data_IF_600217582311
#
_entry.id   IF_600217582311
#
_cell.length_a   1.000
_cell.length_b   1.000
_cell.length_c   1.000
_cell.angle_alpha   90.00
_cell.angle_beta   90.00
_cell.angle_gamma   90.00
#
_symmetry.space_group_name_H-M   'P 1'
#
loop_
_entity.id
_entity.type
_entity.pdbx_description
1 polymer ?
#
# COMPACT_ATOMS: atom_id res chain seq x y z
N UNK A 1 17.35 -4.46 -5.85
CA UNK A 1 16.96 -4.22 -4.74
C UNK A 1 17.77 -3.11 -3.81
N UNK A 2 17.75 -2.81 -2.96
CA UNK A 2 18.79 -2.19 -1.76
C UNK A 2 19.54 -3.50 -1.08
N UNK A 3 20.86 -3.88 -1.23
CA UNK A 3 21.65 -4.52 -0.41
C UNK A 3 22.42 -3.81 0.06
N UNK A 4 22.55 -3.66 1.60
CA UNK A 4 23.65 -2.62 2.60
C UNK A 4 24.04 -1.35 1.55
N UNK A 5 22.14 -0.59 1.50
CA UNK A 5 22.18 0.63 0.53
C UNK A 5 23.16 0.82 -0.64
N UNK A 6 23.33 0.10 -1.20
CA UNK A 6 23.85 -0.39 -2.34
C UNK A 6 22.78 -0.72 -3.39
N UNK A 7 22.00 0.01 -4.70
CA UNK A 7 21.17 -0.52 -5.64
C UNK A 7 21.65 -1.94 -6.51
N UNK A 8 21.07 -3.14 -6.55
CA UNK A 8 21.54 -4.15 -6.94
C UNK A 8 20.33 -4.26 -8.32
N UNK A 9 20.69 -3.96 -9.67
CA UNK A 9 20.24 -3.99 -10.24
C UNK A 9 19.61 -5.39 -11.40
N UNK A 10 20.56 -6.87 -10.40
CA UNK A 10 20.35 -8.14 -10.96
C UNK A 10 19.38 -8.71 -10.15
N UNK A 11 18.50 -8.42 -9.07
CA UNK A 11 17.95 -8.86 -8.56
C UNK A 11 16.35 -8.65 -8.97
N UNK A 12 15.44 -10.06 -9.09
CA UNK A 12 14.01 -9.78 -9.50
C UNK A 12 13.12 -10.43 -8.51
N UNK A 13 12.03 -10.32 -8.44
CA UNK A 13 11.12 -10.41 -7.77
C UNK A 13 10.52 -11.96 -7.53
N UNK A 14 11.40 -13.07 -8.43
CA UNK A 14 10.70 -14.25 -8.66
C UNK A 14 12.05 -14.98 -7.75
N UNK A 15 13.18 -14.21 -7.81
CA UNK A 15 13.98 -14.61 -6.71
C UNK A 15 13.45 -14.92 -4.98
N UNK A 16 12.89 -13.98 -4.74
CA UNK A 16 11.78 -14.18 -3.48
C UNK A 16 10.88 -15.22 -3.17
N UNK A 17 11.58 -16.57 -3.07
CA UNK A 17 10.39 -17.52 -3.35
C UNK A 17 10.78 -19.06 -1.76
N UNK A 18 9.90 -19.57 -1.27
CA UNK A 18 10.25 -20.96 -0.60
C UNK A 18 10.67 -21.94 -1.77
N UNK A 19 11.21 -22.98 -1.19
CA UNK A 19 11.44 -24.45 -1.68
C UNK A 19 10.70 -24.83 -3.07
N UNK A 20 9.32 -24.65 -2.86
CA UNK A 20 8.48 -25.16 -3.20
C UNK A 20 7.94 -24.20 -4.84
N UNK A 21 8.57 -23.07 -4.62
CA UNK A 21 8.52 -22.15 -5.49
C UNK A 21 7.43 -21.12 -5.58
N UNK A 22 6.81 -20.92 -4.47
CA UNK A 22 5.98 -19.80 -4.06
C UNK A 22 6.64 -18.32 -3.36
N UNK A 23 5.67 -17.63 -4.09
CA UNK A 23 6.34 -15.92 -3.80
C UNK A 23 6.45 -15.70 -2.39
N UNK A 24 7.16 -15.33 -1.94
CA UNK A 24 7.50 -14.62 -0.53
C UNK A 24 7.30 -13.17 -0.57
N UNK A 25 6.22 -12.63 -0.62
CA UNK A 25 6.16 -11.28 0.15
C UNK A 25 7.20 -10.21 0.94
N UNK A 26 8.44 -9.38 0.79
CA UNK A 26 8.88 -8.82 2.19
C UNK A 26 8.20 -8.17 2.81
N UNK A 27 7.94 -7.95 3.88
CA UNK A 27 7.57 -7.69 5.36
C UNK A 27 8.01 -5.63 4.91
N UNK A 28 7.01 -5.04 5.08
CA UNK A 28 7.13 -3.35 4.97
C UNK A 28 8.07 -3.02 6.36
N UNK A 29 9.13 -2.42 6.28
CA UNK A 29 10.17 -2.36 7.63
C UNK A 29 9.74 -0.88 7.89
N UNK A 30 9.56 0.25 7.73
CA UNK A 30 8.87 1.12 8.68
C UNK A 30 7.35 1.51 8.63
N UNK A 31 6.82 1.30 9.81
CA UNK A 31 5.77 0.81 10.94
C UNK A 31 5.79 2.21 11.71
N UNK A 32 5.94 2.98 11.61
CA UNK A 32 5.41 4.10 12.63
C UNK A 32 3.97 4.91 11.89
N UNK A 33 3.38 5.47 13.18
CA UNK A 33 1.90 5.63 13.30
C UNK A 33 1.39 7.33 13.19
N UNK A 34 1.20 7.75 12.40
CA UNK A 34 0.28 9.34 12.54
C UNK A 34 -0.71 9.28 13.62
N UNK A 35 -1.08 9.48 14.76
CA UNK A 35 -1.67 9.77 15.37
C UNK A 35 -2.02 10.64 15.79
N UNK A 36 -3.57 11.18 16.50
CA UNK A 36 -3.73 12.99 16.90
C UNK A 36 -2.92 13.82 17.55
N UNK A 37 -2.55 13.13 18.52
CA UNK A 37 -1.70 13.69 19.36
C UNK A 37 0.12 13.65 19.46
N UNK A 38 0.06 12.49 18.53
CA UNK A 38 1.74 11.91 18.12
C UNK A 38 1.92 10.79 19.27
N UNK A 39 1.30 10.18 19.91
CA UNK A 39 1.38 8.92 20.71
C UNK A 39 1.87 7.95 19.74
N UNK A 40 2.83 6.67 20.20
CA UNK A 40 2.36 5.95 19.58
C UNK A 40 1.20 4.66 19.26
N UNK A 41 1.54 4.55 17.98
CA UNK A 41 0.62 3.73 17.31
C UNK A 41 0.49 2.13 17.50
N UNK A 42 0.13 1.19 16.89
CA UNK A 42 -0.10 -0.09 17.36
C UNK A 42 1.46 -0.65 17.15
N UNK A 43 2.03 -0.20 16.38
CA UNK A 43 3.51 -0.51 15.90
C UNK A 43 4.22 1.09 15.97
N UNK A 44 6.08 0.56 16.33
CA UNK A 44 6.30 1.61 16.00
C UNK A 44 6.77 2.19 17.29
N UNK A 45 7.50 3.96 17.44
CA UNK A 45 7.37 4.76 18.11
C UNK A 45 6.28 6.15 17.77
N UNK A 46 6.16 6.80 18.84
CA UNK A 46 5.45 8.08 18.87
C UNK A 46 6.43 8.97 18.26
N UNK A 47 5.68 10.53 17.77
CA UNK A 47 6.01 11.62 17.64
C UNK A 47 5.67 12.43 16.35
N UNK A 48 4.77 11.33 16.01
CA UNK A 48 3.95 11.81 14.40
C UNK A 48 2.61 11.50 14.54
N UNK A 49 2.53 13.25 15.01
CA UNK A 49 0.99 14.19 15.14
C UNK A 49 0.93 14.06 13.81
N UNK A 50 -0.60 14.29 13.69
CA UNK A 50 -1.74 14.99 12.87
C UNK A 50 -1.66 16.42 12.56
N UNK A 51 -0.86 16.83 11.75
CA UNK A 51 -0.94 17.99 11.30
C UNK A 51 -0.74 18.43 9.83
N UNK A 52 -1.64 19.71 9.80
CA UNK A 52 -1.51 19.92 8.56
C UNK A 52 -0.26 20.42 7.71
N UNK A 53 0.01 19.78 6.56
CA UNK A 53 0.73 20.08 6.14
C UNK A 53 1.83 19.52 6.17
N UNK A 54 2.25 18.52 7.16
CA UNK A 54 3.80 18.02 7.82
C UNK A 54 3.65 16.84 6.66
N UNK A 55 2.61 16.18 6.55
CA UNK A 55 2.78 14.71 5.60
C UNK A 55 3.09 14.79 4.22
N UNK A 56 3.42 14.06 3.37
CA UNK A 56 3.74 13.64 2.30
C UNK A 56 3.73 12.23 1.79
N UNK A 57 2.65 12.16 0.60
CA UNK A 57 3.03 10.62 0.07
C UNK A 57 3.48 10.47 -0.81
N UNK A 58 4.26 9.50 -1.21
CA UNK A 58 5.03 9.44 -2.57
C UNK A 58 4.83 8.13 -2.96
N UNK A 59 3.59 7.55 -3.86
CA UNK A 59 3.10 6.85 -4.62
C UNK A 59 3.22 6.38 -6.79
N UNK A 60 2.66 5.81 -6.86
CA UNK A 60 2.75 5.14 -8.56
C UNK A 60 1.60 4.97 -8.98
N UNK A 61 0.42 5.79 -9.35
CA UNK A 61 -0.26 5.56 -10.05
C UNK A 61 -0.69 3.68 -10.43
N UNK A 62 -0.03 3.13 -11.03
CA UNK A 62 0.18 1.86 -11.33
C UNK A 62 -0.01 0.82 -10.34
N UNK A 63 0.08 0.98 -8.75
CA UNK A 63 0.22 0.69 -8.37
C UNK A 63 -0.58 0.47 -7.07
N UNK A 64 -1.49 -0.87 -6.80
CA UNK A 64 -2.31 -1.04 -6.07
C UNK A 64 -2.43 -0.47 -4.47
N UNK A 65 -1.16 -1.21 -4.51
CA UNK A 65 -0.83 -0.57 -2.83
C UNK A 65 -0.89 0.95 -2.55
N UNK A 66 -0.66 1.29 -3.09
CA UNK A 66 -0.44 2.85 -3.19
C UNK A 66 -1.88 3.57 -3.78
N UNK A 67 -2.78 3.15 -4.27
CA UNK A 67 -3.95 3.40 -4.77
C UNK A 67 -4.79 3.50 -3.29
N UNK A 68 -4.35 2.40 -2.24
CA UNK A 68 -5.17 2.64 -1.45
C UNK A 68 -5.05 4.08 -0.57
N UNK A 69 -4.11 4.26 -0.48
CA UNK A 69 -3.60 5.55 0.77
C UNK A 69 -4.32 7.03 -0.24
N UNK A 70 -3.93 6.71 -1.53
CA UNK A 70 -4.47 7.74 -2.67
C UNK A 70 -6.24 8.11 -2.27
N UNK A 71 -6.98 6.75 -2.82
CA UNK A 71 -8.45 6.34 -2.51
C UNK A 71 -8.92 7.18 -1.29
N UNK A 72 -8.17 6.58 0.33
CA UNK A 72 -8.60 7.37 1.50
C UNK A 72 -8.05 8.56 1.41
N UNK A 73 -7.08 8.83 1.42
CA UNK A 73 -6.93 10.29 0.97
C UNK A 73 -7.74 11.50 0.34
N UNK A 74 -8.67 10.93 -0.34
CA UNK A 74 -9.42 11.83 -1.17
C UNK A 74 -10.51 11.45 -0.61
N UNK A 75 -11.21 10.37 -0.16
CA UNK A 75 -12.54 10.23 0.08
C UNK A 75 -12.67 10.78 1.84
N UNK A 76 -11.73 11.36 2.49
CA UNK A 76 -11.33 11.76 3.75
C UNK A 76 -11.20 13.64 3.61
N UNK A 77 -11.00 13.82 2.43
CA UNK A 77 -10.79 15.36 2.14
C UNK A 77 -9.17 15.62 2.99
N UNK A 78 -8.46 15.08 2.48
CA UNK A 78 -7.46 15.23 3.01
C UNK A 78 -6.07 15.47 1.83
N UNK A 79 -6.66 16.09 0.99
CA UNK A 79 -5.94 16.37 -0.74
C UNK A 79 -5.47 17.68 -0.18
N UNK A 80 -5.74 18.86 0.42
CA UNK A 80 -5.11 19.81 0.51
C UNK A 80 -3.91 19.90 2.16
N UNK A 81 -4.01 18.92 2.55
CA UNK A 81 -3.31 18.33 3.89
C UNK A 81 -1.97 17.73 3.73
N UNK A 82 -2.05 16.51 2.90
CA UNK A 82 -0.94 15.99 2.71
C UNK A 82 -0.64 16.24 1.12
N UNK A 83 0.33 15.87 0.99
CA UNK A 83 1.23 16.48 -0.85
C UNK A 83 1.52 15.13 -1.24
N UNK A 84 1.43 15.05 -2.41
CA UNK A 84 1.90 13.87 -3.21
C UNK A 84 2.89 13.82 -4.16
N UNK A 85 4.24 12.82 -4.37
CA UNK A 85 5.00 13.01 -5.75
C UNK A 85 4.69 11.26 -6.49
N UNK A 86 4.40 11.47 -7.39
CA UNK A 86 3.67 10.45 -8.22
C UNK A 86 5.00 9.85 -9.08
N UNK A 87 5.33 8.51 -8.64
CA UNK A 87 6.75 8.02 -9.99
C UNK A 87 6.26 7.21 -11.26
N UNK A 88 7.17 7.58 -11.88
CA UNK A 88 7.13 6.73 -13.32
C UNK A 88 6.36 5.24 -13.17
N UNK A 89 5.16 5.27 -13.95
CA UNK A 89 4.53 4.18 -14.11
C UNK A 89 5.43 2.84 -14.32
N UNK A 90 6.23 2.98 -15.56
CA UNK A 90 7.20 1.71 -15.98
C UNK A 90 8.71 1.99 -14.87
N UNK A 91 8.93 0.65 -14.21
CA UNK A 91 9.68 0.58 -13.51
C UNK A 91 11.11 0.49 -14.60
N UNK A 92 12.03 1.63 -14.08
CA UNK A 92 13.05 1.33 -14.82
C UNK A 92 14.25 0.44 -14.16
N UNK A 93 15.49 -0.02 -14.55
CA UNK A 93 16.65 -0.56 -13.92
C UNK A 93 17.32 -0.56 -12.70
N UNK A 94 16.62 0.99 -11.90
CA UNK A 94 16.95 1.42 -10.76
C UNK A 94 15.69 1.35 -10.13
N UNK A 95 14.65 0.90 -10.71
CA UNK A 95 13.16 0.71 -9.56
C UNK A 95 12.23 1.91 -9.99
N UNK A 96 11.39 2.27 -9.38
CA UNK A 96 10.37 3.56 -8.93
C UNK A 96 11.27 5.30 -9.20
N UNK A 97 11.57 5.55 -10.54
CA UNK A 97 11.53 6.48 -10.74
C UNK A 97 10.68 8.04 -10.57
N UNK A 98 11.09 8.96 -10.41
CA UNK A 98 10.17 10.26 -10.44
C UNK A 98 10.33 10.94 -12.07
N UNK A 99 9.38 11.53 -12.13
CA UNK A 99 9.38 12.62 -13.87
C UNK A 99 9.18 11.43 -15.10
N UNK A 100 9.57 11.99 -16.50
CA UNK A 100 9.87 11.52 -17.13
C UNK A 100 8.69 10.68 -17.97
N UNK A 101 7.34 10.67 -17.56
CA UNK A 101 6.40 10.46 -18.03
C UNK A 101 4.94 11.35 -17.73
N UNK A 102 3.83 11.11 -18.65
CA UNK A 102 3.24 12.34 -18.03
C UNK A 102 2.31 11.68 -16.72
N UNK A 103 1.61 12.66 -16.27
CA UNK A 103 1.00 12.39 -15.35
C UNK A 103 2.01 11.85 -13.69
N UNK A 104 3.48 11.87 -13.91
CA UNK A 104 4.26 11.76 -12.98
C UNK A 104 4.93 12.87 -12.43
N UNK A 105 5.55 13.53 -10.80
CA UNK A 105 6.17 14.65 -10.77
C UNK A 105 7.31 14.29 -10.39
N UNK A 106 8.20 15.26 -10.14
CA UNK A 106 9.72 15.03 -9.55
C UNK A 106 9.39 15.02 -8.13
N UNK A 107 10.38 14.94 -7.41
CA UNK A 107 10.50 14.77 -6.17
C UNK A 107 10.68 16.08 -5.60
N UNK A 108 10.37 17.29 -5.57
CA UNK A 108 10.78 18.21 -4.90
C UNK A 108 11.07 18.84 -3.34
N UNK A 109 10.89 17.69 -2.70
CA UNK A 109 11.20 17.67 -1.29
C UNK A 109 12.43 17.39 -0.76
N UNK A 110 12.90 16.28 -1.50
CA UNK A 110 14.01 15.69 -1.26
C UNK A 110 15.51 15.57 -2.21
N UNK A 111 14.50 15.82 -3.76
CA UNK A 111 15.16 16.12 -4.63
C UNK A 111 16.03 14.98 -5.52
N UNK A 112 15.12 13.82 -5.22
CA UNK A 112 15.54 12.16 -5.33
C UNK A 112 14.91 11.98 -7.14
N UNK A 113 15.98 10.99 -7.76
CA UNK A 113 15.45 11.09 -8.83
C UNK A 113 14.83 9.31 -9.06
N UNK A 114 15.13 8.57 -7.70
CA UNK A 114 14.76 7.27 -7.71
C UNK A 114 14.26 7.10 -6.22
N UNK A 115 13.21 6.40 -5.84
CA UNK A 115 12.33 5.80 -4.78
C UNK A 115 13.33 5.07 -3.64
N UNK A 116 14.51 4.55 -4.40
CA UNK A 116 15.66 4.03 -3.23
C UNK A 116 16.39 4.71 -2.48
N UNK A 117 16.87 5.87 -3.02
CA UNK A 117 17.03 7.31 -2.46
C UNK A 117 16.31 7.60 -1.19
N UNK A 118 15.33 7.91 -1.31
CA UNK A 118 14.43 7.95 -0.07
C UNK A 118 14.80 7.41 0.92
N UNK A 119 14.87 5.80 1.19
CA UNK A 119 14.84 4.83 1.61
C UNK A 119 16.23 4.68 2.47
N UNK A 120 17.34 4.95 1.56
CA UNK A 120 18.79 5.47 1.87
C UNK A 120 18.99 6.94 2.85
N UNK A 121 18.12 7.61 2.34
CA UNK A 121 18.63 9.00 3.24
C UNK A 121 17.94 8.53 5.13
N UNK A 122 17.10 7.75 5.16
CA UNK A 122 16.83 7.31 6.60
C UNK A 122 17.31 6.20 6.77
N UNK A 123 17.62 5.02 5.97
CA UNK A 123 18.50 4.25 6.94
C UNK A 123 19.84 3.76 5.82
N UNK A 124 21.08 4.58 5.67
CA UNK A 124 21.71 4.43 4.76
C UNK A 124 22.43 2.84 4.36
N UNK A 125 22.26 2.20 4.97
CA UNK A 125 22.49 0.27 5.30
C UNK A 125 21.39 -0.41 5.05
N UNK A 126 20.17 0.20 4.05
CA UNK A 126 18.89 -0.15 4.37
C UNK A 126 18.87 -1.56 3.00
N UNK A 127 18.46 -2.83 3.79
CA UNK A 127 18.46 -4.00 2.64
C UNK A 127 17.19 -4.22 2.43
N UNK A 128 16.59 -4.45 1.22
CA UNK A 128 15.25 -4.64 0.71
C UNK A 128 14.88 -3.85 -0.17
N UNK A 129 13.49 -4.11 -0.82
CA UNK A 129 12.91 -3.48 -1.90
C UNK A 129 12.61 -1.96 -1.78
N UNK A 130 12.61 -0.99 -2.30
CA UNK A 130 12.00 0.74 -2.26
C UNK A 130 10.61 0.38 -3.33
N UNK A 131 9.70 0.17 -2.00
CA UNK A 131 8.39 0.12 -2.51
C UNK A 131 7.59 1.23 -2.51
N UNK A 132 6.69 1.64 -2.95
CA UNK A 132 4.96 2.41 -2.88
C UNK A 132 3.68 1.89 -2.21
N UNK A 133 3.27 2.55 -1.55
CA UNK A 133 3.60 3.82 -0.97
C UNK A 133 4.48 4.67 -0.03
N UNK A 134 4.93 5.43 0.14
CA UNK A 134 5.89 5.65 1.28
C UNK A 134 5.16 7.05 1.85
N UNK A 135 4.61 7.01 3.17
CA UNK A 135 4.37 8.03 4.19
C UNK A 135 5.64 8.76 4.58
N UNK A 136 5.99 10.05 4.29
CA UNK A 136 6.53 10.68 4.83
C UNK A 136 6.31 11.83 5.92
N UNK A 137 7.42 12.19 6.80
CA UNK A 137 7.30 13.15 7.86
C UNK A 137 8.41 14.31 7.34
N UNK A 138 7.33 15.58 6.63
CA UNK A 138 8.51 17.15 6.26
C UNK A 138 8.99 17.51 7.22
N UNK A 139 8.95 17.36 8.35
CA UNK A 139 9.26 17.97 9.47
C UNK A 139 10.70 16.75 10.26
N UNK A 140 10.83 15.94 10.56
CA UNK A 140 11.28 15.00 10.92
C UNK A 140 12.53 14.63 10.58
N UNK A 141 11.88 14.53 8.55
CA UNK A 141 12.63 14.32 7.18
C UNK A 141 13.02 12.67 7.16
N UNK A 142 11.79 11.98 7.50
CA UNK A 142 11.88 10.11 7.73
C UNK A 142 10.52 9.83 7.28
N UNK A 143 10.94 9.00 6.81
CA UNK A 143 10.04 7.68 6.86
C UNK A 143 8.88 7.11 7.45
N UNK A 144 7.70 7.33 7.72
CA UNK A 144 6.89 7.00 9.02
C UNK A 144 6.43 5.72 8.70
N UNK A 145 5.91 5.47 7.88
CA UNK A 145 5.36 4.07 7.19
C UNK A 145 5.86 3.86 5.42
N UNK A 146 5.55 2.26 5.42
CA UNK A 146 5.89 2.05 3.73
C UNK A 146 4.85 0.44 3.78
N UNK A 147 3.90 0.41 5.30
CA UNK A 147 2.65 -0.23 4.79
C UNK A 147 1.98 0.41 4.47
N UNK A 148 0.65 0.07 3.13
CA UNK A 148 -0.67 0.28 2.52
C UNK A 148 -1.86 0.78 3.67
N UNK A 149 -1.95 -0.91 4.51
CA UNK A 149 -2.79 -1.26 5.21
C UNK A 149 -2.51 -0.17 6.60
N UNK A 150 -1.75 0.58 7.23
CA UNK A 150 -1.40 0.79 8.19
C UNK A 150 -1.97 2.15 7.86
N UNK A 151 -1.20 2.71 6.54
CA UNK A 151 -1.05 3.99 6.40
C UNK A 151 -2.72 4.24 5.92
N UNK A 152 -3.45 3.64 5.24
CA UNK A 152 -5.11 3.42 5.41
C UNK A 152 -5.68 3.74 6.31
N UNK A 153 -5.38 2.60 7.83
CA UNK A 153 -6.37 3.24 9.02
C UNK A 153 -5.48 4.51 9.33
N UNK A 154 -4.65 5.11 9.63
CA UNK A 154 -3.99 6.62 9.77
C UNK A 154 -4.46 7.68 9.09
N UNK A 155 -5.20 7.20 7.38
CA UNK A 155 -5.36 8.29 6.99
C UNK A 155 -7.08 8.68 7.38
N UNK A 156 -7.96 7.29 7.70
CA UNK A 156 -8.95 7.32 8.03
C UNK A 156 -9.92 8.20 9.67
N UNK A 157 -8.28 8.05 10.11
CA UNK A 157 -8.62 8.33 11.72
C UNK A 157 -7.66 9.48 12.36
N UNK A 158 -6.59 9.72 11.96
CA UNK A 158 -5.39 10.32 12.82
C UNK A 158 -6.09 12.24 12.08
N UNK A 159 -6.81 12.26 10.93
CA UNK A 159 -7.05 13.55 10.87
C UNK A 159 -8.30 14.39 11.03
N UNK A 160 -9.01 13.06 12.17
CA UNK A 160 -10.65 13.66 12.12
C UNK A 160 -10.76 15.15 12.76
N UNK A 161 -9.70 15.24 13.64
CA UNK A 161 -10.14 16.66 14.58
C UNK A 161 -9.56 17.98 13.37
N UNK A 162 -8.25 17.54 12.67
CA UNK A 162 -8.66 18.62 11.33
C UNK A 162 -9.37 18.85 9.81
N UNK A 163 -9.77 17.85 9.86
CA UNK A 163 -10.56 17.87 8.47
C UNK A 163 -11.65 16.40 9.06
N UNK A 164 -12.95 16.61 9.72
CA UNK A 164 -14.32 15.82 9.76
C UNK A 164 -15.13 15.89 8.84
N UNK A 165 -14.68 14.86 7.67
CA UNK A 165 -15.25 15.02 6.29
C UNK A 165 -14.83 13.28 5.76
N UNK A 166 -16.18 13.16 4.94
CA UNK A 166 -15.91 11.27 4.42
C UNK A 166 -16.60 10.24 5.47
N UNK A 167 -16.74 9.04 4.94
CA UNK A 167 -16.96 8.36 5.96
C UNK A 167 -16.04 7.51 6.95
N UNK A 168 -16.49 6.62 7.77
CA UNK A 168 -15.40 6.03 8.36
C UNK A 168 -14.97 4.55 8.03
N UNK A 169 -13.99 4.95 7.73
CA UNK A 169 -14.05 3.16 6.75
C UNK A 169 -13.67 1.51 7.70
N UNK A 170 -13.15 2.23 9.32
CA UNK A 170 -13.53 1.15 9.94
C UNK A 170 -14.10 1.19 11.00
N UNK A 171 -15.33 0.86 10.89
CA UNK A 171 -16.40 1.33 12.03
C UNK A 171 -16.13 0.55 13.25
N UNK A 172 -16.00 0.55 14.78
CA UNK A 172 -15.92 -0.41 15.47
C UNK A 172 -16.86 -1.24 15.47
N UNK A 173 -17.74 -1.45 15.43
CA UNK A 173 -19.41 -2.69 14.85
C UNK A 173 -18.83 -3.16 14.48
N UNK A 174 -18.24 -2.96 13.27
CA UNK A 174 -17.73 -4.04 12.19
C UNK A 174 -16.34 -4.63 12.03
N UNK A 175 -15.09 -4.06 13.22
CA UNK A 175 -13.66 -4.00 13.20
C UNK A 175 -13.52 -5.31 12.88
N UNK A 176 -14.18 -6.87 13.89
CA UNK A 176 -13.51 -7.84 13.99
C UNK A 176 -13.54 -8.57 12.34
N UNK A 177 -15.16 -8.67 11.65
CA UNK A 177 -15.78 -8.61 10.98
C UNK A 177 -14.65 -8.12 9.15
N UNK A 178 -14.03 -6.67 9.28
CA UNK A 178 -13.73 -6.20 8.32
C UNK A 178 -12.10 -6.89 8.33
N UNK A 179 -11.70 -6.96 9.88
CA UNK A 179 -10.21 -7.58 10.01
C UNK A 179 -10.16 -9.06 9.40
N UNK A 180 -11.17 -9.94 9.55
CA UNK A 180 -11.30 -11.46 9.42
C UNK A 180 -11.29 -11.00 7.99
N UNK A 181 -12.14 -10.73 7.17
CA UNK A 181 -12.05 -10.69 5.38
C UNK A 181 -11.39 -10.40 4.87
N UNK A 182 -10.08 -9.10 5.54
CA UNK A 182 -8.84 -8.22 4.90
C UNK A 182 -7.73 -9.15 5.17
N UNK A 183 -7.72 -10.11 6.54
CA UNK A 183 -6.66 -11.55 6.22
C UNK A 183 -6.73 -11.94 5.03
N UNK A 184 -8.30 -12.93 4.60
CA UNK A 184 -7.93 -13.23 3.55
C UNK A 184 -7.95 -12.89 2.58
N UNK A 185 -8.54 -11.72 2.08
CA UNK A 185 -8.81 -10.67 1.22
C UNK A 185 -7.20 -10.74 0.60
N UNK A 186 -6.26 -10.48 1.49
CA UNK A 186 -5.17 -9.91 1.21
C UNK A 186 -4.20 -11.40 1.04
N UNK A 187 -4.14 -12.55 1.72
CA UNK A 187 -3.38 -13.74 1.34
C UNK A 187 -3.86 -14.44 0.04
N UNK A 188 -5.43 -14.44 -0.23
CA UNK A 188 -5.87 -14.88 -1.37
C UNK A 188 -5.72 -14.51 -2.14
N UNK A 189 -6.08 -13.45 -2.68
CA UNK A 189 -6.40 -12.36 -3.78
C UNK A 189 -5.36 -10.93 -4.05
N UNK A 190 -5.51 -10.01 -2.82
CA UNK A 190 -4.56 -8.90 -3.52
C UNK A 190 -3.37 -9.54 -3.30
N UNK A 191 -2.18 -10.31 -2.69
CA UNK A 191 -1.15 -11.42 -2.54
C UNK A 191 -1.38 -12.19 -3.26
N UNK A 192 -2.69 -12.81 -3.39
CA UNK A 192 -2.66 -14.18 -4.57
C UNK A 192 -2.14 -14.10 -6.16
N UNK A 193 -2.71 -12.67 -6.82
CA UNK A 193 -2.47 -12.86 -7.56
C UNK A 193 -0.41 -12.22 -8.34
N UNK A 194 0.31 -11.49 -7.02
CA UNK A 194 1.22 -11.60 -6.88
C UNK A 194 1.82 -13.19 -7.03
N UNK A 195 1.46 -13.89 -6.01
CA UNK A 195 1.45 -15.46 -5.85
C UNK A 195 1.65 -16.20 -7.36
N UNK A 196 0.76 -15.85 -7.99
CA UNK A 196 0.31 -16.66 -9.70
C UNK A 196 1.62 -15.95 -10.24
N UNK A 197 1.60 -14.56 -10.19
CA UNK A 197 2.44 -14.48 -11.29
C UNK A 197 3.92 -14.34 -11.10
N UNK A 198 3.99 -14.75 -10.07
CA UNK A 198 5.62 -15.06 -9.64
C UNK A 198 5.88 -16.23 -9.13
N UNK A 199 5.15 -16.88 -8.93
CA UNK A 199 5.07 -18.62 -9.07
C UNK A 199 6.57 -19.28 -9.88
N UNK A 200 7.05 -20.13 -9.02
CA UNK A 200 8.09 -20.58 -9.71
C UNK A 200 8.27 -22.13 -10.27
N UNK A 201 6.87 -22.59 -9.85
CA UNK A 201 6.75 -24.07 -10.29
C UNK A 201 5.18 -23.74 -10.83
N UNK A 202 4.80 -24.79 -11.36
CA UNK A 202 3.25 -25.30 -11.64
C UNK A 202 2.69 -25.58 -10.78
N UNK A 203 3.07 -26.37 -9.21
CA UNK A 203 1.91 -26.41 -8.03
C UNK A 203 1.56 -24.63 -7.34
N UNK A 204 2.86 -24.31 -7.70
CA UNK A 204 2.63 -22.99 -6.36
C UNK A 204 1.69 -21.55 -7.55
N UNK A 205 1.70 -22.49 -8.73
CA UNK A 205 0.98 -21.51 -9.46
C UNK A 205 -0.47 -21.58 -9.33
N UNK A 206 -0.91 -23.31 -9.74
CA UNK A 206 -2.47 -23.87 -9.43
C UNK A 206 -2.69 -23.34 -8.16
N UNK A 207 -1.86 -23.59 -6.96
CA UNK A 207 -2.58 -23.54 -5.41
C UNK A 207 -3.25 -22.30 -5.42
N UNK A 208 -2.24 -20.73 -5.79
CA UNK A 208 -2.28 -19.52 -5.72
C UNK A 208 -3.40 -19.33 -6.80
N UNK A 209 -3.60 -19.45 -8.11
CA UNK A 209 -4.65 -19.28 -9.09
C UNK A 209 -6.15 -20.25 -8.37
N UNK A 210 -6.32 -21.30 -7.90
CA UNK A 210 -7.46 -21.80 -7.03
C UNK A 210 -7.47 -21.04 -5.71
N UNK A 211 -6.82 -20.55 -5.50
CA UNK A 211 -6.92 -19.16 -3.90
C UNK A 211 -7.88 -18.23 -4.91
N UNK A 212 -7.45 -17.30 -5.93
CA UNK A 212 -7.72 -16.15 -5.84
C UNK A 212 -9.32 -16.61 -6.71
N UNK A 213 -9.55 -17.33 -7.43
CA UNK A 213 -11.02 -17.33 -8.05
C UNK A 213 -11.72 -18.21 -7.20
N UNK A 214 -11.64 -18.79 -6.10
CA UNK A 214 -12.56 -19.14 -4.97
C UNK A 214 -12.89 -17.96 -4.37
N UNK A 215 -11.79 -17.05 -4.05
CA UNK A 215 -11.94 -16.37 -3.33
C UNK A 215 -13.16 -14.91 -4.28
N UNK A 216 -12.61 -15.10 -5.37
CA UNK A 216 -13.92 -14.31 -6.58
C UNK A 216 -14.94 -14.84 -6.12
N UNK A 217 -15.71 -16.27 -6.56
CA UNK A 217 -16.39 -17.06 -6.14
C UNK A 217 -16.92 -16.50 -4.89
N UNK A 218 -16.26 -16.57 -4.09
CA UNK A 218 -16.86 -16.37 -2.49
C UNK A 218 -17.39 -14.80 -2.47
N UNK A 219 -16.36 -13.90 -3.02
CA UNK A 219 -17.30 -12.46 -2.99
C UNK A 219 -18.12 -11.48 -3.88
N UNK A 220 -18.63 -12.59 -4.91
CA UNK A 220 -19.57 -13.07 -6.21
C UNK A 220 -21.02 -12.95 -5.27
N UNK A 221 -21.09 -14.21 -4.65
CA UNK A 221 -21.73 -14.84 -3.74
C UNK A 221 -22.20 -14.05 -2.33
N UNK A 222 -21.61 -13.41 -1.75
CA UNK A 222 -21.36 -12.28 -0.91
C UNK A 222 -21.78 -10.75 -1.51
N UNK A 223 -21.82 -10.21 -2.62
CA UNK A 223 -22.67 -9.37 -3.40
C UNK A 223 -23.72 -9.44 -4.24
N UNK A 224 -24.42 -11.38 -4.12
CA UNK A 224 -25.11 -11.33 -5.11
C UNK A 224 -26.80 -11.02 -4.94
N UNK A 225 -26.77 -10.60 -3.35
CA UNK A 225 -28.09 -9.81 -2.88
C UNK A 225 -28.11 -8.72 -3.29
N UNK A 226 -27.42 -8.11 -3.64
CA UNK A 226 -27.45 -6.73 -4.70
C UNK A 226 -26.92 -5.58 -3.38
N UNK A 227 -26.44 -6.01 -2.30
CA UNK A 227 -25.94 -5.18 -1.37
C UNK A 227 -24.68 -3.74 -2.11
N UNK A 228 -24.83 -2.76 -1.88
CA UNK A 228 -23.92 -1.91 -2.47
C UNK A 228 -22.30 -2.10 -2.09
N UNK A 229 -22.18 -2.56 -0.78
CA UNK A 229 -20.72 -2.58 -0.27
C UNK A 229 -20.62 -4.14 0.08
N UNK A 230 -19.15 -4.50 0.46
CA UNK A 230 -18.87 -5.43 0.98
C UNK A 230 -19.55 -6.06 2.03
N UNK A 231 -19.96 -5.11 2.80
CA UNK A 231 -20.54 -5.23 4.50
C UNK A 231 -22.37 -4.27 4.45
N UNK A 232 -22.92 -4.33 3.12
CA UNK A 232 -24.18 -3.85 2.95
C UNK A 232 -23.94 -2.53 2.30
N UNK A 233 -24.75 -1.21 3.21
CA UNK A 233 -24.96 -0.21 3.07
C UNK A 233 -23.66 0.98 3.30
N UNK A 234 -22.54 0.52 4.18
CA UNK A 234 -21.43 0.80 4.77
C UNK A 234 -19.93 0.73 3.95
N UNK A 235 -19.72 1.93 3.09
CA UNK A 235 -18.38 1.71 2.62
C UNK A 235 -17.06 1.61 3.42
N UNK A 236 -16.28 0.38 3.80
CA UNK A 236 -15.30 0.29 4.57
C UNK A 236 -14.38 0.01 3.82
N UNK A 237 -12.63 0.21 4.44
CA UNK A 237 -11.43 -0.09 4.06
C UNK A 237 -11.29 -1.62 3.12
N UNK A 238 -12.52 -2.46 3.71
CA UNK A 238 -11.99 -3.88 2.45
C UNK A 238 -12.35 -3.54 1.33
N UNK A 239 -13.66 -2.69 1.21
CA UNK A 239 -14.16 -2.51 -0.31
C UNK A 239 -13.32 -1.45 -1.20
N UNK A 240 -12.25 -0.47 -0.35
CA UNK A 240 -11.12 -0.08 -1.01
C UNK A 240 -9.95 -0.91 -1.43
N UNK A 241 -10.19 -1.89 -0.48
CA UNK A 241 -8.68 -3.27 -0.73
C UNK A 241 -9.08 -4.24 -1.71
N UNK A 242 -10.33 -4.59 -2.17
CA UNK A 242 -11.16 -4.97 -3.21
C UNK A 242 -10.42 -4.18 -4.32
N UNK A 243 -11.40 -3.32 -4.88
CA UNK A 243 -11.44 -2.46 -5.55
C UNK A 243 -9.80 -2.06 -6.32
N UNK A 244 -8.60 -1.88 -5.46
CA UNK A 244 -7.59 -1.67 -5.94
C UNK A 244 -6.83 -3.12 -7.03
N UNK A 245 -7.34 -3.95 -6.80
CA UNK A 245 -6.80 -5.54 -7.33
C UNK A 245 -7.97 -5.44 -8.40
N UNK A 246 -9.02 -5.84 -8.45
CA UNK A 246 -10.64 -5.73 -9.30
C UNK A 246 -10.55 -4.84 -10.41
N UNK A 247 -9.97 -3.70 -10.14
CA UNK A 247 -9.88 -2.58 -11.33
C UNK A 247 -8.97 -2.98 -12.31
N UNK A 248 -8.25 -3.49 -11.93
CA UNK A 248 -6.78 -3.77 -12.63
C UNK A 248 -7.16 -5.44 -12.94
N UNK A 249 -8.07 -6.17 -12.75
CA UNK A 249 -7.53 -7.70 -13.02
C UNK A 249 -7.33 -8.22 -14.37
N UNK A 250 -8.27 -7.63 -15.35
CA UNK A 250 -8.51 -8.18 -16.45
C UNK A 250 -7.21 -7.37 -17.45
N UNK A 251 -7.11 -6.44 -16.70
CA UNK A 251 -5.90 -5.49 -17.37
C UNK A 251 -4.53 -6.11 -17.14
N UNK A 252 -4.72 -6.93 -15.69
CA UNK A 252 -2.91 -6.90 -15.41
C UNK A 252 -2.65 -8.47 -14.46
N UNK A 253 -3.50 -8.92 -14.46
CA UNK A 253 -3.60 -10.33 -13.19
C UNK A 253 -3.90 -11.48 -14.27
N UNK A 254 -5.06 -10.73 -15.10
CA UNK A 254 -5.62 -11.96 -15.64
C UNK A 254 -5.10 -12.54 -17.04
#
# INVERSE_FOLDING_TARGET
MLVNGKWDADWQPVQNKDKDGRFIRQVSSFRHWITPDGSPGPTGSGGFKAEAGRYHLYVAYICPWASRALAVRALKGLTDLITVSVANPRLSDQGWQFGGYPGCTGDELNQATYMHQIYTQVAPDFTGRATVPVLWDKQQQTIVNNESADILRMLNSAFNELVNTGPDLYPAELADEIDELNEEVYHKLNNGVYQAGFASSQAAYDEAFDNVFSTLDTLETRLADGRRYVFGDVLTETDIRLFVTLVRFDAAYY
#
